data_IF_246876402139
#
_entry.id   IF_246876402139
#
_cell.length_a   1.000
_cell.length_b   1.000
_cell.length_c   1.000
_cell.angle_alpha   90.00
_cell.angle_beta   90.00
_cell.angle_gamma   90.00
#
_symmetry.space_group_name_H-M   'P 1'
#
loop_
_entity.id
_entity.type
_entity.pdbx_description
1 polymer ?
#
# COMPACT_ATOMS: atom_id res chain seq x y z
N UNK A 1 3.75 -3.28 5.46
CA UNK A 1 5.26 -2.70 5.74
C UNK A 1 6.15 -4.01 5.92
N UNK A 2 6.20 -5.30 6.57
CA UNK A 2 6.90 -6.51 6.56
C UNK A 2 7.24 -6.68 5.18
N UNK A 3 6.44 -7.07 4.40
CA UNK A 3 6.57 -7.53 2.62
C UNK A 3 7.50 -5.86 2.19
N UNK A 4 7.00 -5.00 2.36
CA UNK A 4 7.95 -3.81 1.68
C UNK A 4 9.22 -3.64 2.74
N UNK A 5 9.71 -3.87 3.62
CA UNK A 5 11.17 -3.94 4.25
C UNK A 5 11.26 -5.24 3.51
N UNK A 6 10.98 -6.37 3.47
CA UNK A 6 11.74 -7.93 2.68
C UNK A 6 12.16 -7.48 1.50
N UNK A 7 11.49 -6.49 0.74
CA UNK A 7 11.10 -5.79 -0.45
C UNK A 7 12.96 -5.67 -1.05
N UNK A 8 13.01 -4.45 0.37
CA UNK A 8 13.96 -3.14 -0.24
C UNK A 8 15.28 -3.85 0.56
N UNK A 9 15.34 -4.84 1.81
CA UNK A 9 16.18 -5.59 1.66
C UNK A 9 16.74 -6.72 1.34
N UNK A 10 16.15 -7.65 0.66
CA UNK A 10 16.57 -8.40 -0.47
C UNK A 10 16.49 -7.68 -2.28
N UNK A 11 16.75 -6.61 -2.58
CA UNK A 11 16.47 -6.07 -3.69
C UNK A 11 17.91 -5.63 -3.66
N UNK A 12 18.21 -5.02 -2.39
CA UNK A 12 19.38 -4.19 -2.28
C UNK A 12 20.83 -5.10 -1.81
N UNK A 13 20.31 -6.50 -1.28
CA UNK A 13 21.24 -7.38 -1.25
C UNK A 13 22.02 -8.34 -2.56
N UNK A 14 20.84 -8.20 -3.28
CA UNK A 14 20.65 -9.00 -4.59
C UNK A 14 21.24 -10.42 -4.93
N UNK A 15 21.92 -10.86 -5.57
CA UNK A 15 22.45 -12.00 -5.96
C UNK A 15 21.15 -13.15 -5.61
N UNK A 16 21.20 -14.72 -5.08
CA UNK A 16 20.17 -14.95 -4.84
C UNK A 16 19.21 -14.47 -3.99
N UNK A 17 19.00 -13.11 -3.79
CA UNK A 17 17.79 -12.58 -2.81
C UNK A 17 17.16 -12.50 -4.04
N UNK A 18 17.79 -11.82 -4.95
CA UNK A 18 16.56 -11.36 -6.00
C UNK A 18 15.05 -12.38 -6.09
N UNK A 19 15.51 -13.42 -6.28
CA UNK A 19 14.21 -14.35 -6.89
C UNK A 19 13.42 -13.81 -5.39
N UNK A 20 13.40 -14.17 -4.19
CA UNK A 20 12.74 -13.43 -2.88
C UNK A 20 12.02 -11.81 -3.08
N UNK A 21 13.44 -11.07 -3.73
CA UNK A 21 12.46 -9.86 -4.25
C UNK A 21 11.61 -9.75 -5.24
N UNK A 22 11.53 -10.91 -6.47
CA UNK A 22 11.02 -10.98 -7.16
C UNK A 22 9.36 -11.55 -6.81
N UNK A 23 9.59 -12.79 -5.78
CA UNK A 23 7.97 -13.46 -5.28
C UNK A 23 7.80 -12.36 -4.56
N UNK A 24 8.01 -11.80 -3.58
CA UNK A 24 7.67 -10.34 -2.69
C UNK A 24 7.04 -9.66 -3.52
N UNK A 25 7.46 -9.26 -4.51
CA UNK A 25 6.78 -8.18 -5.56
C UNK A 25 5.40 -8.43 -5.81
N UNK A 26 5.12 -9.77 -6.38
CA UNK A 26 4.17 -10.51 -6.41
C UNK A 26 3.12 -10.35 -5.46
N UNK A 27 3.37 -10.95 -4.48
CA UNK A 27 2.75 -10.84 -3.26
C UNK A 27 2.35 -9.52 -3.08
N UNK A 28 3.00 -8.38 -2.81
CA UNK A 28 2.63 -7.04 -2.85
C UNK A 28 2.19 -6.62 -3.63
N UNK A 29 1.65 -7.05 -5.17
CA UNK A 29 1.05 -6.94 -5.88
C UNK A 29 -0.07 -7.08 -5.78
N UNK A 30 -0.12 -8.34 -5.44
CA UNK A 30 -1.86 -9.05 -4.66
C UNK A 30 -2.40 -8.46 -3.48
N UNK A 31 -1.88 -7.74 -2.64
CA UNK A 31 -2.15 -7.45 -1.38
C UNK A 31 -2.71 -5.83 -2.17
N UNK A 32 -1.55 -5.18 -2.97
CA UNK A 32 -2.33 -3.73 -3.36
C UNK A 32 -3.44 -4.18 -3.98
N UNK A 33 -3.69 -5.03 -5.19
CA UNK A 33 -4.55 -5.44 -5.73
C UNK A 33 -6.06 -5.50 -4.76
N UNK A 34 -5.68 -6.55 -3.83
CA UNK A 34 -6.60 -6.18 -2.55
C UNK A 34 -7.53 -5.37 -1.93
N UNK A 35 -6.42 -4.81 -1.66
CA UNK A 35 -6.22 -3.08 -0.92
C UNK A 35 -7.42 -1.91 -1.73
N UNK A 36 -7.30 -2.00 -2.99
CA UNK A 36 -8.22 -1.15 -4.08
C UNK A 36 -9.46 -1.95 -4.05
N UNK A 37 -9.63 -3.11 -4.19
CA UNK A 37 -11.04 -3.55 -3.96
C UNK A 37 -11.65 -3.15 -2.42
N UNK A 38 -11.25 -3.88 -1.92
CA UNK A 38 -11.77 -3.51 -0.54
C UNK A 38 -11.74 -2.20 0.02
N UNK A 39 -11.20 -1.29 -0.79
CA UNK A 39 -11.55 0.18 -0.65
C UNK A 39 -12.58 0.40 -1.34
N UNK A 40 -13.14 -0.08 -2.11
CA UNK A 40 -14.41 0.51 -2.38
C UNK A 40 -15.58 -0.41 -2.05
N UNK A 41 -15.49 -1.78 -1.79
CA UNK A 41 -16.70 -2.84 -1.90
C UNK A 41 -16.70 -3.12 -0.04
N UNK A 42 -15.66 -2.98 0.71
CA UNK A 42 -15.07 -3.15 1.97
C UNK A 42 -16.09 -2.49 3.20
N UNK A 43 -15.62 -2.62 4.57
CA UNK A 43 -16.33 -1.86 5.56
C UNK A 43 -16.75 -0.53 5.45
N UNK A 44 -17.17 0.06 6.33
CA UNK A 44 -17.18 1.54 6.10
C UNK A 44 -15.96 2.37 6.47
N UNK A 45 -15.04 1.70 7.64
CA UNK A 45 -13.95 2.58 7.90
C UNK A 45 -12.79 2.16 6.72
N UNK A 46 -12.97 0.89 6.28
CA UNK A 46 -12.13 0.83 4.96
C UNK A 46 -12.28 1.38 3.55
N UNK A 47 -13.26 1.93 3.30
CA UNK A 47 -13.63 2.68 1.94
C UNK A 47 -13.25 3.66 1.77
N UNK A 48 -12.39 4.04 0.53
CA UNK A 48 -11.86 5.41 0.38
C UNK A 48 -12.87 6.43 0.64
N UNK A 49 -13.90 6.50 0.51
CA UNK A 49 -15.02 7.86 0.26
C UNK A 49 -15.33 7.98 1.63
N UNK A 50 -14.70 6.93 2.93
CA UNK A 50 -15.07 7.65 4.15
C UNK A 50 -14.06 8.33 4.57
N UNK A 51 -12.78 8.34 3.73
CA UNK A 51 -11.69 9.07 4.22
C UNK A 51 -11.31 10.01 3.66
N UNK A 52 -11.71 10.05 2.27
CA UNK A 52 -11.47 11.22 1.21
C UNK A 52 -12.13 12.74 1.41
N UNK A 53 -10.89 13.33 1.84
CA UNK A 53 -11.35 14.69 2.66
C UNK A 53 -11.24 15.38 1.69
N UNK A 54 -11.31 16.97 1.53
CA UNK A 54 -11.47 18.12 0.74
C UNK A 54 -10.02 18.80 1.62
N UNK A 55 -9.55 19.39 0.89
CA UNK A 55 -8.50 20.30 1.19
C UNK A 55 -8.84 21.32 2.50
N UNK A 56 -10.18 21.69 2.56
CA UNK A 56 -9.86 22.69 3.91
C UNK A 56 -10.46 21.26 4.88
N UNK A 57 -10.48 20.54 4.63
CA UNK A 57 -10.34 19.48 5.67
C UNK A 57 -9.29 19.63 6.53
N UNK A 58 -8.35 19.33 5.59
CA UNK A 58 -6.66 19.01 5.93
C UNK A 58 -6.26 20.32 6.64
N UNK A 59 -6.65 21.42 6.03
CA UNK A 59 -6.21 22.60 6.48
C UNK A 59 -7.15 22.91 7.86
N UNK A 60 -8.31 22.50 7.81
CA UNK A 60 -9.07 22.80 9.30
C UNK A 60 -8.12 21.69 10.36
N UNK A 61 -7.50 20.20 9.87
CA UNK A 61 -7.14 19.13 10.74
C UNK A 61 -5.81 19.68 11.59
N UNK A 62 -4.80 20.33 10.31
CA UNK A 62 -3.24 21.07 10.46
C UNK A 62 -3.85 22.02 11.43
N UNK A 63 -4.86 23.02 11.66
CA UNK A 63 -5.18 24.41 12.45
C UNK A 63 -5.53 23.79 14.19
N UNK A 64 -5.75 22.66 13.90
CA UNK A 64 -6.51 21.92 15.15
C UNK A 64 -8.07 22.02 15.25
N UNK A 65 -8.60 22.30 14.32
CA UNK A 65 -10.09 22.62 14.22
C UNK A 65 -10.71 21.74 13.31
N UNK A 66 -10.47 20.31 12.95
CA UNK A 66 -11.16 19.04 13.01
C UNK A 66 -11.95 18.44 13.78
N UNK A 67 -13.05 18.20 12.93
CA UNK A 67 -14.22 17.28 13.58
C UNK A 67 -13.76 16.21 14.74
N UNK A 68 -14.34 15.21 15.38
CA UNK A 68 -13.95 14.49 16.34
C UNK A 68 -14.01 13.29 15.38
N UNK A 69 -15.48 13.03 14.30
CA UNK A 69 -15.64 12.15 14.02
C UNK A 69 -14.30 11.79 12.71
N UNK A 70 -13.45 12.79 11.99
CA UNK A 70 -12.32 12.54 11.23
C UNK A 70 -11.30 11.66 12.01
N UNK A 71 -11.00 11.79 13.19
CA UNK A 71 -10.66 11.07 14.15
C UNK A 71 -10.55 9.45 14.45
N UNK A 72 -11.64 8.99 13.79
CA UNK A 72 -11.80 7.32 14.29
C UNK A 72 -11.38 6.76 13.45
N UNK A 73 -11.39 7.15 11.66
CA UNK A 73 -10.82 6.25 10.66
C UNK A 73 -9.57 6.57 10.54
N UNK A 74 -9.25 6.91 9.60
CA UNK A 74 -8.02 7.51 9.02
C UNK A 74 -8.14 9.24 9.41
N UNK A 75 -7.35 10.27 9.83
CA UNK A 75 -7.41 11.45 10.43
C UNK A 75 -7.45 12.39 8.42
N UNK A 76 -6.88 13.85 8.48
CA UNK A 76 -6.97 13.96 7.31
C UNK A 76 -5.27 13.78 6.84
N UNK A 77 -4.26 13.95 7.33
CA UNK A 77 -2.82 13.38 7.06
C UNK A 77 -2.67 11.86 7.44
N UNK A 78 -3.34 11.04 7.86
CA UNK A 78 -3.33 9.96 7.73
C UNK A 78 -3.87 9.16 6.74
N UNK A 79 -4.74 9.90 6.32
CA UNK A 79 -5.74 9.41 4.69
C UNK A 79 -4.68 9.76 3.65
N UNK A 80 -4.03 11.20 3.82
CA UNK A 80 -3.13 11.35 2.59
C UNK A 80 -1.87 10.49 2.89
N UNK A 81 -1.46 9.53 3.74
CA UNK A 81 -0.46 8.99 3.65
C UNK A 81 -0.88 7.85 3.20
N UNK A 82 -1.75 7.09 3.03
CA UNK A 82 -2.91 5.63 2.37
C UNK A 82 -2.32 5.76 0.92
N UNK A 83 -2.91 7.17 0.47
CA UNK A 83 -2.93 7.10 -1.02
C UNK A 83 -1.58 7.77 -1.26
N UNK A 84 -0.75 8.32 -0.88
CA UNK A 84 0.75 8.54 -1.01
C UNK A 84 1.23 7.00 -1.31
N UNK A 85 1.08 6.47 -0.14
CA UNK A 85 1.75 5.17 -0.57
C UNK A 85 0.97 4.36 -1.11
N UNK A 86 -0.15 4.11 -1.49
CA UNK A 86 -0.89 3.22 -2.36
C UNK A 86 -0.25 3.47 -3.95
N UNK A 87 -0.31 4.66 -4.19
CA UNK A 87 -0.14 5.58 -5.32
C UNK A 87 1.80 4.69 -5.65
N UNK A 88 2.35 5.27 -4.52
CA UNK A 88 3.88 5.23 -4.39
C UNK A 88 4.10 3.44 -5.05
N UNK A 89 3.57 3.30 -3.96
CA UNK A 89 3.76 1.46 -3.65
C UNK A 89 3.23 0.91 -5.58
N UNK A 90 2.42 1.10 -6.09
CA UNK A 90 1.42 0.74 -7.25
C UNK A 90 2.21 0.83 -8.48
N UNK A 91 3.16 2.33 -8.23
CA UNK A 91 3.67 2.80 -9.20
C UNK A 91 5.58 1.99 -9.42
N UNK A 92 5.99 1.26 -8.20
CA UNK A 92 6.95 1.10 -7.67
C UNK A 92 6.95 -0.68 -8.41
N UNK A 93 5.36 -0.97 -8.18
CA UNK A 93 5.34 -2.32 -8.53
C UNK A 93 5.06 -2.67 -10.10
N UNK A 94 4.33 -1.80 -10.73
CA UNK A 94 4.22 -1.83 -11.89
C UNK A 94 5.72 -1.53 -12.89
N UNK A 95 6.85 -0.51 -12.74
CA UNK A 95 7.97 -0.16 -12.62
C UNK A 95 8.61 -1.51 -13.08
N UNK A 96 8.51 -2.41 -11.25
CA UNK A 96 9.81 -3.15 -11.21
C UNK A 96 9.00 -4.43 -12.19
N UNK A 97 7.66 -4.37 -12.73
CA UNK A 97 7.24 -5.71 -13.72
C UNK A 97 8.08 -5.31 -14.93
N UNK A 98 8.57 -4.27 -15.32
CA UNK A 98 9.11 -3.20 -16.87
C UNK A 98 10.59 -3.55 -16.50
N UNK A 99 11.13 -3.74 -15.48
CA UNK A 99 12.38 -3.90 -15.27
C UNK A 99 13.13 -5.06 -16.20
N UNK A 100 14.47 -4.42 -16.76
CA UNK A 100 15.61 -5.87 -16.94
C UNK A 100 17.09 -5.41 -16.54
N UNK A 101 17.30 -6.10 -15.41
CA UNK A 101 19.16 -6.24 -14.97
C UNK A 101 19.91 -6.70 -16.00
N UNK A 102 19.20 -6.89 -17.02
CA UNK A 102 20.08 -6.94 -18.42
C UNK A 102 20.97 -8.59 -18.08
N UNK A 103 21.59 -8.93 -16.82
CA UNK A 103 21.96 -10.32 -16.67
C UNK A 103 21.00 -11.37 -16.78
N UNK A 104 20.07 -11.51 -15.62
CA UNK A 104 19.71 -12.59 -15.04
C UNK A 104 17.91 -12.51 -15.26
N UNK A 105 17.91 -11.37 -14.81
CA UNK A 105 16.43 -11.30 -14.20
C UNK A 105 15.59 -9.90 -15.28
N UNK A 106 14.53 -10.58 -15.70
CA UNK A 106 13.87 -9.69 -16.56
C UNK A 106 12.68 -9.54 -16.16
N UNK A 107 12.03 -8.18 -15.83
CA UNK A 107 9.89 -8.15 -15.63
C UNK A 107 9.33 -8.82 -16.59
N UNK A 108 8.13 -9.55 -15.93
CA UNK A 108 7.28 -10.20 -17.51
C UNK A 108 7.12 -9.12 -17.97
N UNK A 109 6.62 -7.84 -17.92
CA UNK A 109 6.21 -6.84 -18.83
C UNK A 109 7.22 -6.21 -19.81
N UNK A 110 8.66 -6.67 -19.89
CA UNK A 110 9.76 -6.26 -20.65
C UNK A 110 9.20 -6.05 -22.41
N UNK A 111 8.86 -7.28 -22.28
CA UNK A 111 8.54 -7.77 -23.69
C UNK A 111 7.21 -6.76 -24.08
N UNK A 112 6.22 -6.16 -23.84
CA UNK A 112 5.32 -5.32 -23.63
C UNK A 112 5.46 -3.86 -24.39
N UNK A 113 7.19 -3.47 -23.81
CA UNK A 113 7.54 -2.25 -24.14
C UNK A 113 8.48 -2.10 -24.83
N UNK A 114 9.03 -0.64 -25.00
CA UNK A 114 9.97 -0.44 -26.09
C UNK A 114 11.14 -0.02 -25.09
N UNK A 115 12.76 -0.57 -25.64
CA UNK A 115 13.30 -0.47 -24.36
C UNK A 115 13.85 0.80 -23.84
N UNK A 116 13.20 1.65 -24.64
CA UNK A 116 13.42 3.74 -23.73
C UNK A 116 12.68 3.34 -22.38
N UNK A 117 11.38 2.80 -22.55
CA UNK A 117 10.21 2.53 -21.49
C UNK A 117 11.40 1.38 -20.39
N UNK A 118 11.20 0.32 -20.74
CA UNK A 118 11.86 -0.50 -19.80
C UNK A 118 13.26 0.24 -18.74
N UNK A 119 14.09 1.36 -20.05
CA UNK A 119 15.38 1.57 -18.92
C UNK A 119 14.47 2.81 -18.07
N UNK A 120 13.95 3.61 -18.53
CA UNK A 120 13.03 3.95 -17.42
C UNK A 120 12.21 3.65 -16.32
N UNK A 121 11.95 2.52 -16.90
CA UNK A 121 11.09 1.72 -15.59
C UNK A 121 12.28 1.51 -15.03
N UNK A 122 13.40 1.06 -14.99
CA UNK A 122 14.12 0.30 -14.26
C UNK A 122 14.93 1.21 -13.11
N UNK A 123 15.22 2.56 -13.84
CA UNK A 123 15.78 3.91 -13.36
C UNK A 123 15.25 4.43 -12.62
N UNK A 124 13.41 4.05 -12.82
CA UNK A 124 12.77 4.74 -11.18
C UNK A 124 12.77 3.21 -10.43
N UNK A 125 12.59 1.92 -10.60
CA UNK A 125 12.57 1.41 -10.10
C UNK A 125 13.80 1.20 -9.27
N UNK A 126 14.75 1.37 -9.28
CA UNK A 126 16.05 1.37 -8.36
C UNK A 126 16.68 2.51 -8.13
N UNK A 127 15.87 3.65 -8.84
CA UNK A 127 16.81 4.57 -8.02
C UNK A 127 15.45 5.78 -7.20
N UNK A 128 14.89 6.52 -8.23
CA UNK A 128 14.14 6.95 -7.94
C UNK A 128 12.67 6.56 -7.00
N UNK A 129 12.10 5.75 -7.40
CA UNK A 129 10.65 5.35 -6.60
C UNK A 129 11.33 4.54 -5.24
N UNK A 130 12.67 3.71 -5.71
CA UNK A 130 13.13 3.07 -4.16
C UNK A 130 13.61 4.46 -3.29
N UNK A 131 13.64 5.68 -3.47
CA UNK A 131 13.97 6.02 -2.65
C UNK A 131 12.40 7.01 -2.00
N UNK A 132 11.94 7.21 -3.07
CA UNK A 132 10.67 7.94 -2.61
C UNK A 132 9.60 6.84 -1.55
N UNK A 133 9.82 6.06 -2.04
CA UNK A 133 9.12 4.64 -1.15
C UNK A 133 9.94 4.32 0.46
N UNK A 134 10.95 4.59 0.45
CA UNK A 134 11.79 4.57 1.58
C UNK A 134 11.87 5.90 2.92
N UNK A 135 11.68 6.82 1.87
CA UNK A 135 11.42 8.16 2.44
C UNK A 135 9.68 8.01 3.09
N UNK A 136 8.79 7.98 2.39
CA UNK A 136 7.01 7.70 3.00
C UNK A 136 6.96 6.62 4.06
N UNK A 137 7.77 5.70 3.96
CA UNK A 137 7.31 4.48 4.77
C UNK A 137 8.23 5.02 6.14
N UNK A 138 9.70 5.88 6.09
CA UNK A 138 10.08 6.48 7.27
C UNK A 138 9.43 7.27 7.29
N UNK A 139 8.89 8.14 6.81
CA UNK A 139 8.00 9.24 7.42
C UNK A 139 6.79 8.33 8.01
N UNK A 140 5.91 7.23 7.57
CA UNK A 140 4.63 6.68 8.17
C UNK A 140 5.42 6.23 9.38
N UNK A 141 6.29 5.39 9.51
CA UNK A 141 6.55 5.10 10.75
C UNK A 141 6.88 5.97 11.92
N UNK A 142 8.00 7.07 11.88
CA UNK A 142 7.99 8.55 12.64
C UNK A 142 6.29 8.89 13.05
N UNK A 143 5.83 8.99 12.14
CA UNK A 143 3.84 9.51 12.28
C UNK A 143 3.65 8.35 13.90
N UNK A 144 3.46 6.98 13.16
CA UNK A 144 3.19 6.12 14.25
C UNK A 144 3.48 6.06 15.64
N UNK A 145 4.93 6.57 15.43
CA UNK A 145 5.42 6.42 16.91
C UNK A 145 5.37 7.80 17.52
N UNK A 146 5.12 8.81 16.79
CA UNK A 146 4.79 10.10 17.31
C UNK A 146 2.99 10.16 18.18
N UNK A 147 2.06 9.31 17.59
CA UNK A 147 0.73 8.74 17.62
C UNK A 147 0.94 8.08 19.16
N UNK A 148 1.80 7.27 19.42
CA UNK A 148 2.01 5.94 20.13
C UNK A 148 2.53 7.61 21.52
N UNK A 149 3.71 7.98 21.72
CA UNK A 149 4.37 8.32 22.39
C UNK A 149 3.90 9.92 22.55
N UNK A 150 3.74 10.54 21.82
CA UNK A 150 3.00 12.31 22.30
C UNK A 150 1.64 11.94 22.26
N UNK A 151 1.11 11.60 20.89
CA UNK A 151 -0.69 11.45 21.29
C UNK A 151 -1.34 10.51 21.91
N UNK A 152 -0.29 9.52 22.87
CA UNK A 152 -0.40 8.21 23.87
C UNK A 152 -2.06 8.03 23.24
N UNK A 153 -2.16 7.51 21.53
CA UNK A 153 -3.11 6.60 20.97
C UNK A 153 -1.91 5.37 20.30
N UNK A 154 -2.77 4.37 20.91
CA UNK A 154 -2.06 3.15 20.09
C UNK A 154 -2.79 2.23 18.89
N UNK A 155 -2.69 3.09 17.87
CA UNK A 155 -2.63 3.04 16.39
C UNK A 155 -2.57 1.81 16.08
N UNK A 156 -1.39 1.07 16.52
CA UNK A 156 -0.68 -0.11 15.99
C UNK A 156 -1.60 -1.10 16.24
N UNK A 157 -2.12 -1.09 17.51
CA UNK A 157 -3.02 -2.12 18.24
C UNK A 157 -4.14 -2.15 17.37
N UNK A 158 -4.97 -0.83 17.26
CA UNK A 158 -6.22 -1.05 16.15
C UNK A 158 -5.74 -1.46 14.43
N UNK A 159 -4.64 -1.33 14.15
CA UNK A 159 -4.44 -1.72 12.73
C UNK A 159 -3.99 -3.47 13.11
N UNK A 160 -3.84 -4.23 14.17
CA UNK A 160 -3.51 -5.43 14.15
C UNK A 160 -5.14 -6.15 14.27
N UNK A 161 -6.07 -5.71 15.53
CA UNK A 161 -6.99 -5.74 15.76
C UNK A 161 -8.60 -5.95 15.00
N UNK A 162 -8.12 -4.17 14.03
CA UNK A 162 -9.18 -3.82 13.38
C UNK A 162 -10.35 -2.87 14.29
N UNK A 163 -9.90 -2.74 15.80
CA UNK A 163 -10.81 -2.18 16.79
C UNK A 163 -9.86 -1.18 17.68
N UNK A 164 -10.92 0.13 17.09
CA UNK A 164 -10.30 1.51 18.22
C UNK A 164 -11.53 1.68 19.52
N UNK A 165 -10.88 1.72 20.33
CA UNK A 165 -11.32 2.09 21.59
C UNK A 165 -11.63 3.91 21.38
N UNK A 166 -13.19 4.32 21.76
CA UNK A 166 -13.60 5.20 21.28
C UNK A 166 -14.45 6.21 22.38
N UNK A 167 -14.14 7.40 22.86
CA UNK A 167 -15.12 7.86 23.73
C UNK A 167 -16.42 8.15 23.58
N UNK A 168 -16.64 7.79 21.85
CA UNK A 168 -18.24 8.27 21.91
C UNK A 168 -18.49 7.10 20.73
N UNK A 169 -20.01 6.53 20.70
CA UNK A 169 -19.89 5.97 20.01
C UNK A 169 -19.59 6.05 18.28
N UNK A 170 -19.42 5.24 17.27
CA UNK A 170 -19.14 5.86 15.79
C UNK A 170 -19.65 4.70 15.30
N UNK A 171 -20.20 5.26 13.90
CA UNK A 171 -20.42 4.18 13.21
C UNK A 171 -20.10 2.67 12.92
N UNK A 172 -20.16 1.38 13.22
CA UNK A 172 -19.51 0.15 13.39
C UNK A 172 -19.54 -0.21 11.80
N UNK A 173 -17.93 -0.95 11.48
CA UNK A 173 -17.96 -1.40 10.69
C UNK A 173 -18.39 -2.75 10.67
N UNK A 174 -19.23 -3.84 9.39
CA UNK A 174 -20.09 -4.50 9.74
C UNK A 174 -18.81 -5.75 9.68
N UNK A 175 -18.49 -6.66 10.30
CA UNK A 175 -17.25 -7.58 10.60
C UNK A 175 -17.80 -9.03 10.64
N UNK A 176 -18.90 -9.64 10.17
CA UNK A 176 -19.23 -10.70 10.22
C UNK A 176 -18.55 -11.52 9.18
N UNK A 177 -19.50 -13.00 9.23
CA UNK A 177 -19.31 -14.07 8.42
C UNK A 177 -19.16 -13.62 6.65
N UNK A 178 -20.52 -12.99 6.66
CA UNK A 178 -20.46 -12.39 5.24
C UNK A 178 -19.11 -11.83 4.37
N UNK A 179 -18.70 -10.46 5.27
CA UNK A 179 -18.04 -9.85 5.03
C UNK A 179 -16.47 -10.81 4.81
N UNK A 180 -16.43 -11.26 5.89
CA UNK A 180 -14.81 -12.32 5.90
C UNK A 180 -15.27 -13.16 4.22
N UNK A 181 -16.03 -13.98 3.92
CA UNK A 181 -16.24 -14.48 2.51
C UNK A 181 -16.47 -13.50 1.63
N UNK A 182 -16.93 -12.16 1.36
CA UNK A 182 -16.37 -11.13 0.77
C UNK A 182 -14.83 -10.83 0.71
N UNK A 183 -14.24 -10.81 1.92
CA UNK A 183 -12.93 -10.58 2.05
C UNK A 183 -12.24 -11.23 1.15
N UNK A 184 -12.18 -12.90 1.40
CA UNK A 184 -11.63 -13.73 1.01
C UNK A 184 -12.16 -13.94 -0.37
N UNK A 185 -13.16 -13.47 -1.07
CA UNK A 185 -13.36 -13.42 -2.74
C UNK A 185 -12.54 -12.00 -3.26
N UNK A 186 -12.57 -10.76 -2.85
CA UNK A 186 -11.37 -10.00 -2.97
C UNK A 186 -9.91 -10.10 -3.21
N UNK A 187 -9.77 -10.82 -2.35
CA UNK A 187 -8.58 -11.33 -1.99
C UNK A 187 -7.95 -12.49 -3.10
N UNK A 188 -9.00 -13.77 -3.08
CA UNK A 188 -8.67 -14.65 -4.84
C UNK A 188 -8.68 -13.86 -5.64
N UNK A 189 -9.87 -13.08 -6.23
CA UNK A 189 -9.67 -12.38 -7.00
C UNK A 189 -8.45 -11.35 -6.94
N UNK A 190 -8.00 -10.68 -6.46
CA UNK A 190 -6.36 -9.95 -6.87
C UNK A 190 -5.34 -10.87 -6.52
N UNK A 191 -5.18 -11.78 -6.14
CA UNK A 191 -4.60 -12.92 -6.70
C UNK A 191 -4.29 -13.39 -7.64
N UNK A 192 -5.73 -13.83 -8.34
CA UNK A 192 -5.54 -14.35 -9.84
C UNK A 192 -5.43 -13.35 -10.89
N UNK A 193 -5.83 -12.48 -10.48
CA UNK A 193 -5.32 -11.09 -11.59
C UNK A 193 -3.96 -10.77 -11.45
N UNK A 194 -3.10 -10.79 -10.00
CA UNK A 194 -1.79 -10.54 -9.79
C UNK A 194 -0.77 -11.59 -10.78
N UNK A 195 -1.71 -13.10 -10.42
CA UNK A 195 -1.13 -14.04 -11.32
C UNK A 195 -1.37 -14.33 -12.85
N UNK A 196 -2.50 -13.31 -13.23
CA UNK A 196 -2.74 -13.14 -14.64
C UNK A 196 -1.96 -12.22 -15.29
N UNK A 197 -1.63 -11.21 -14.26
CA UNK A 197 -0.92 -9.77 -15.33
C UNK A 197 0.73 -10.58 -14.99
N UNK A 198 1.70 -11.09 -13.89
CA UNK A 198 2.39 -11.55 -13.55
C UNK A 198 2.96 -12.93 -14.96
N UNK A 199 2.22 -13.85 -15.42
CA UNK A 199 2.40 -14.83 -16.15
C UNK A 199 1.96 -14.69 -17.58
N UNK A 200 0.98 -13.02 -17.79
CA UNK A 200 0.73 -12.58 -18.92
C UNK A 200 1.98 -11.67 -19.94
N UNK A 201 2.80 -12.47 -20.24
CA UNK A 201 4.11 -12.40 -21.69
C UNK A 201 3.07 -12.89 -23.06
N UNK A 202 3.66 -11.72 -24.07
CA UNK A 202 3.52 -12.42 -25.48
C UNK A 202 4.32 -13.54 -25.62
N UNK A 203 3.64 -14.69 -26.39
CA UNK A 203 4.25 -15.73 -27.05
C UNK A 203 5.42 -14.87 -28.24
#
# INVERSE_FOLDING_TARGET
MLAVIGLITTGNVGGLWMEWHIWLGYFVLSLLLFRLFWGVVGGYWSRFASFAYAPRSIWAYLRGRSPTLHRVGHNPLGALSVFALLLALLLQVLSGLLTDDAIFYAGPWVAWASPEWVDRASDYHDEVGKLLLIGLVALHLLALLYYKLVKREALVSAMLTGDKLLPKPAPSSRDGAAQWALAAGCYALAAGLSYVLVNWAPA
#
